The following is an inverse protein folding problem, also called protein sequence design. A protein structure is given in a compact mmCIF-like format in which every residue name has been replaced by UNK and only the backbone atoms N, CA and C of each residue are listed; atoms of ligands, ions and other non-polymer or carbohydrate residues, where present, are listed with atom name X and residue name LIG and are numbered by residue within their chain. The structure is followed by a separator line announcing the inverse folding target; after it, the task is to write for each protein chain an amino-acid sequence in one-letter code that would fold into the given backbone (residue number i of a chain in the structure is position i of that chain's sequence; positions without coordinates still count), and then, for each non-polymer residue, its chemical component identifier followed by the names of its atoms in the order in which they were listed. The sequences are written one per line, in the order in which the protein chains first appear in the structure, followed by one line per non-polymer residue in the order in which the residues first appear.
data_IF_250125965609
#
_entry.id   IF_250125965609
#
_cell.length_a   1.000
_cell.length_b   1.000
_cell.length_c   1.000
_cell.angle_alpha   90.00
_cell.angle_beta   90.00
_cell.angle_gamma   90.00
#
_symmetry.space_group_name_H-M   'P 1'
#
loop_
_entity.id
_entity.type
_entity.pdbx_description
1 polymer ?
#
# COMPACT_ATOMS: atom_id res chain seq x y z
N UNK A 1 -35.61 4.44 -30.73
CA UNK A 1 -34.45 5.64 -31.11
C UNK A 1 -33.62 5.90 -29.88
N UNK A 2 -32.24 4.13 -29.76
CA UNK A 2 -31.44 4.44 -28.95
C UNK A 2 -30.34 5.70 -28.98
N UNK A 3 -29.98 6.42 -27.66
CA UNK A 3 -29.27 6.97 -27.30
C UNK A 3 -28.40 6.41 -26.25
N UNK A 4 -27.45 5.63 -27.01
CA UNK A 4 -26.44 4.83 -26.33
C UNK A 4 -25.43 6.12 -25.58
N UNK A 5 -25.43 5.80 -24.47
CA UNK A 5 -24.70 6.43 -23.40
C UNK A 5 -23.53 5.36 -23.24
N UNK A 6 -22.55 5.85 -24.65
CA UNK A 6 -20.99 5.45 -24.07
C UNK A 6 -20.46 5.87 -22.37
N UNK A 7 -20.47 4.99 -22.00
CA UNK A 7 -20.01 4.90 -20.62
C UNK A 7 -18.82 4.71 -21.12
N UNK A 8 -18.08 6.05 -21.38
CA UNK A 8 -16.64 6.10 -21.25
C UNK A 8 -15.63 5.19 -20.33
N UNK A 9 -15.28 4.11 -20.62
CA UNK A 9 -14.54 3.03 -19.77
C UNK A 9 -13.17 3.62 -19.86
N UNK A 10 -13.10 4.80 -19.12
CA UNK A 10 -11.60 5.28 -18.58
C UNK A 10 -10.37 4.42 -17.76
N UNK A 11 -10.12 3.12 -18.87
CA UNK A 11 -9.05 2.99 -18.48
C UNK A 11 -8.27 3.21 -17.31
N UNK A 12 -8.70 3.08 -16.16
CA UNK A 12 -7.71 3.43 -15.16
C UNK A 12 -6.40 2.70 -14.99
N UNK A 13 -5.04 3.76 -15.09
CA UNK A 13 -3.79 3.42 -15.32
C UNK A 13 -3.02 2.25 -13.63
N UNK A 14 -3.12 1.05 -13.87
CA UNK A 14 -3.06 0.11 -12.85
C UNK A 14 -1.67 0.74 -12.31
N UNK A 15 -1.42 0.74 -11.52
CA UNK A 15 -0.18 0.95 -10.78
C UNK A 15 0.61 0.27 -10.11
N UNK A 16 1.44 -0.74 -10.24
CA UNK A 16 1.87 -1.73 -9.76
C UNK A 16 2.10 -1.54 -8.10
N UNK A 17 1.26 -1.83 -6.82
CA UNK A 17 1.72 -1.55 -5.92
C UNK A 17 3.20 -2.64 -5.04
N UNK A 18 3.86 -2.34 -5.54
CA UNK A 18 4.72 -3.32 -4.95
C UNK A 18 5.29 -3.04 -3.36
N UNK A 19 5.09 -3.65 -2.65
CA UNK A 19 5.32 -3.11 -1.25
C UNK A 19 6.78 -3.85 -0.38
N UNK A 20 7.55 -2.52 -0.85
CA UNK A 20 8.69 -2.94 -0.45
C UNK A 20 9.37 -3.08 0.97
N UNK A 21 10.47 -3.62 1.64
CA UNK A 21 10.97 -3.01 2.87
C UNK A 21 10.72 -1.86 3.58
N UNK A 22 11.43 -0.79 2.80
CA UNK A 22 11.33 0.58 3.12
C UNK A 22 9.52 0.96 3.08
N UNK A 23 8.42 0.90 2.17
CA UNK A 23 7.23 0.90 2.38
C UNK A 23 6.74 0.63 3.56
N UNK A 24 6.58 -0.35 4.16
CA UNK A 24 6.46 -1.23 5.34
C UNK A 24 7.08 -0.49 7.01
N UNK A 25 8.66 -0.11 6.26
CA UNK A 25 9.18 0.58 7.51
C UNK A 25 8.33 1.79 7.89
N UNK A 26 8.56 2.75 6.74
CA UNK A 26 8.19 4.20 6.89
C UNK A 26 6.55 3.93 7.50
N UNK A 27 5.42 2.69 7.22
CA UNK A 27 4.57 2.97 7.46
C UNK A 27 4.67 2.18 8.93
N UNK A 28 5.85 1.08 9.57
CA UNK A 28 5.40 0.91 10.79
C UNK A 28 5.81 1.88 11.81
N UNK A 29 6.67 3.46 11.17
CA UNK A 29 7.35 4.09 11.92
C UNK A 29 6.19 5.20 12.28
N UNK A 30 5.13 5.43 11.51
CA UNK A 30 3.79 6.25 11.76
C UNK A 30 2.89 5.49 12.72
N UNK A 31 2.79 3.89 12.31
CA UNK A 31 1.87 3.73 14.09
C UNK A 31 3.08 3.53 14.91
N UNK A 32 3.51 3.55 15.01
CA UNK A 32 4.60 3.83 16.39
C UNK A 32 4.05 5.34 17.23
N UNK A 33 4.65 6.47 16.16
CA UNK A 33 4.18 7.33 16.48
C UNK A 33 2.64 7.74 16.72
N UNK A 34 1.83 7.26 16.70
CA UNK A 34 0.10 6.93 17.28
C UNK A 34 -0.13 5.81 18.03
N UNK A 35 1.30 5.33 18.46
CA UNK A 35 0.84 4.32 19.63
C UNK A 35 -0.04 3.31 19.74
N UNK A 36 0.28 3.14 17.96
CA UNK A 36 -0.43 1.76 17.43
C UNK A 36 0.15 1.20 17.35
N UNK A 37 1.08 0.07 18.72
CA UNK A 37 2.02 -0.85 18.62
C UNK A 37 1.85 -1.81 17.75
N UNK A 38 0.62 -2.22 17.91
CA UNK A 38 0.31 -3.82 17.26
C UNK A 38 0.22 -3.89 15.90
N UNK A 39 -0.20 -2.72 15.21
CA UNK A 39 0.52 -2.16 14.09
C UNK A 39 2.12 -1.94 13.36
N UNK A 40 2.23 -1.37 14.68
CA UNK A 40 3.53 -0.87 14.27
C UNK A 40 4.68 -2.18 14.36
N UNK A 41 4.65 -3.18 15.39
CA UNK A 41 5.19 -4.46 15.20
C UNK A 41 4.77 -5.01 13.84
N UNK A 42 3.94 -5.14 12.77
CA UNK A 42 3.35 -5.93 12.00
C UNK A 42 3.90 -5.03 10.96
N UNK A 43 4.05 -4.06 10.60
CA UNK A 43 4.85 -3.48 9.61
C UNK A 43 6.51 -3.61 9.62
N UNK A 44 6.93 -3.62 10.70
CA UNK A 44 8.57 -3.60 11.25
C UNK A 44 8.95 -5.08 10.93
N UNK A 45 7.94 -5.57 11.42
CA UNK A 45 8.36 -7.32 11.08
C UNK A 45 8.59 -7.54 9.30
N UNK A 46 7.51 -7.14 8.82
CA UNK A 46 7.59 -6.81 7.55
C UNK A 46 8.69 -6.35 6.77
N UNK A 47 9.01 -5.63 6.81
CA UNK A 47 10.06 -4.91 6.21
C UNK A 47 11.45 -5.45 6.52
N UNK A 48 11.59 -6.54 7.84
CA UNK A 48 13.02 -6.97 8.03
C UNK A 48 12.55 -8.42 7.23
N UNK A 49 11.38 -8.93 6.75
CA UNK A 49 11.12 -10.02 6.21
C UNK A 49 11.82 -9.49 4.60
N UNK A 50 11.62 -8.50 4.48
CA UNK A 50 11.92 -8.01 2.77
C UNK A 50 13.15 -7.65 2.67
N UNK A 51 13.65 -7.15 3.95
CA UNK A 51 15.22 -6.85 3.66
C UNK A 51 15.93 -8.24 3.82
N UNK A 52 16.66 -8.69 2.44
CA UNK A 52 17.88 -9.19 2.64
C UNK A 52 18.94 -8.60 3.32
N UNK A 53 19.69 -9.19 4.29
CA UNK A 53 20.89 -8.33 4.57
C UNK A 53 21.95 -9.23 4.01
#
# INVERSE_FOLDING_TARGET
MSKDAKARKQKGKIVSFVPTGEYYFKKGIKAYHRRDFQKAKRYLGRALQLEPG
#
